data_IF_273831703729
#
_entry.id   IF_273831703729
#
_cell.length_a   1.000
_cell.length_b   1.000
_cell.length_c   1.000
_cell.angle_alpha   90.00
_cell.angle_beta   90.00
_cell.angle_gamma   90.00
#
_symmetry.space_group_name_H-M   'P 1'
#
loop_
_entity.id
_entity.type
_entity.pdbx_description
1 polymer ?
#
# COMPACT_ATOMS: atom_id res chain seq x y z
N UNK A 1 -8.29 19.59 5.83
CA UNK A 1 -7.24 18.64 6.80
C UNK A 1 -6.22 18.42 5.10
N UNK A 2 -6.86 18.04 3.94
CA UNK A 2 -6.25 18.00 2.48
C UNK A 2 -7.74 17.67 1.86
N UNK A 3 -6.97 17.57 -0.11
CA UNK A 3 -7.99 16.87 -0.60
C UNK A 3 -8.01 15.75 -0.95
N UNK A 4 -7.77 14.84 0.10
CA UNK A 4 -7.56 13.30 0.05
C UNK A 4 -7.79 13.12 1.76
N UNK A 5 -8.19 13.49 2.49
CA UNK A 5 -8.39 13.19 4.10
C UNK A 5 -9.33 14.07 4.47
N UNK A 6 -10.31 13.17 4.83
CA UNK A 6 -11.49 13.88 6.03
C UNK A 6 -11.38 13.28 7.48
N UNK A 7 -11.68 13.84 7.41
CA UNK A 7 -11.77 13.57 9.89
C UNK A 7 -13.35 13.31 10.24
N UNK A 8 -13.55 12.85 10.80
CA UNK A 8 -14.83 12.49 11.81
C UNK A 8 -14.28 12.87 13.47
N UNK A 9 -14.81 13.51 14.30
CA UNK A 9 -14.25 13.71 15.64
C UNK A 9 -15.37 13.46 16.33
N UNK A 10 -15.35 12.50 17.60
CA UNK A 10 -16.27 12.38 18.72
C UNK A 10 -15.67 12.44 19.92
N UNK A 11 -15.91 13.07 20.57
CA UNK A 11 -16.18 13.92 22.15
C UNK A 11 -16.78 12.62 23.29
N UNK A 12 -16.22 11.74 23.76
CA UNK A 12 -16.77 11.01 25.11
C UNK A 12 -17.03 11.69 25.95
N UNK A 13 -16.32 12.09 26.49
CA UNK A 13 -15.78 12.70 28.01
C UNK A 13 -16.72 14.48 27.94
N UNK A 14 -17.85 14.34 27.29
CA UNK A 14 -18.29 15.86 27.12
C UNK A 14 -19.37 15.34 28.71
N UNK A 15 -19.60 16.52 29.84
CA UNK A 15 -20.72 16.15 31.18
C UNK A 15 -22.01 16.35 30.75
N UNK A 16 -22.68 15.57 31.13
CA UNK A 16 -24.45 15.72 30.66
C UNK A 16 -24.66 15.11 29.14
N UNK A 17 -23.61 14.68 28.52
CA UNK A 17 -23.72 13.81 27.11
C UNK A 17 -24.68 12.48 28.06
N UNK A 18 -25.34 12.02 26.76
CA UNK A 18 -25.78 10.17 27.13
C UNK A 18 -24.55 9.10 25.65
N UNK A 19 -23.71 9.79 25.73
CA UNK A 19 -22.77 9.32 24.60
C UNK A 19 -21.91 10.40 24.15
N UNK A 20 -20.86 9.58 22.99
CA UNK A 20 -20.27 10.65 21.88
C UNK A 20 -20.71 11.75 21.58
N UNK A 21 -20.54 12.76 21.19
CA UNK A 21 -20.75 13.53 20.93
C UNK A 21 -20.30 14.34 19.43
N UNK A 22 -20.60 14.02 18.44
CA UNK A 22 -20.35 14.41 17.21
C UNK A 22 -19.90 15.92 17.00
N UNK A 23 -18.78 16.25 16.23
CA UNK A 23 -18.26 17.46 16.40
C UNK A 23 -18.27 17.98 14.99
N UNK A 24 -19.37 19.00 14.60
CA UNK A 24 -19.18 20.61 15.41
C UNK A 24 -20.63 19.68 16.35
N UNK A 25 -20.90 20.19 17.11
CA UNK A 25 -21.75 19.93 17.82
C UNK A 25 -23.12 21.18 17.49
N UNK A 26 -24.72 21.25 17.88
CA UNK A 26 -25.34 21.91 17.54
C UNK A 26 -25.62 22.78 18.42
N UNK A 27 -25.04 24.33 17.53
CA UNK A 27 -24.60 25.36 18.32
C UNK A 27 -25.97 26.49 19.02
N UNK A 28 -26.94 25.99 18.10
CA UNK A 28 -28.23 26.36 19.04
C UNK A 28 -29.00 25.63 20.15
N UNK A 29 -28.11 24.42 20.64
CA UNK A 29 -28.17 23.06 21.64
C UNK A 29 -27.13 23.45 22.50
N UNK A 30 -26.47 24.02 23.53
CA UNK A 30 -25.45 23.63 24.25
C UNK A 30 -26.08 22.58 25.23
N UNK A 31 -24.70 21.73 25.26
CA UNK A 31 -24.91 20.65 26.01
C UNK A 31 -24.43 21.17 27.65
N UNK A 32 -25.59 20.75 28.17
CA UNK A 32 -25.67 21.10 29.38
C UNK A 32 -25.17 20.21 30.77
N UNK A 33 -24.43 20.50 31.48
CA UNK A 33 -23.46 19.29 32.34
C UNK A 33 -25.03 19.37 33.26
N UNK A 34 -26.02 18.16 33.78
CA UNK A 34 -26.80 18.18 34.69
C UNK A 34 -26.65 17.90 35.93
N UNK A 35 -24.99 17.79 36.45
CA UNK A 35 -24.91 17.64 37.48
C UNK A 35 -25.03 18.53 38.76
N UNK A 36 -25.49 19.99 38.04
CA UNK A 36 -26.24 20.63 39.04
C UNK A 36 -24.98 21.91 39.02
N UNK A 37 -25.49 23.26 39.93
CA UNK A 37 -24.60 24.26 39.80
C UNK A 37 -23.21 24.24 40.64
N UNK A 38 -21.86 24.85 39.74
CA UNK A 38 -20.57 25.03 40.41
C UNK A 38 -20.30 25.75 41.60
N UNK A 39 -20.35 25.53 42.93
CA UNK A 39 -20.37 26.16 43.89
C UNK A 39 -18.96 25.65 44.85
N UNK A 40 -18.77 26.25 45.79
CA UNK A 40 -17.62 25.84 46.81
C UNK A 40 -18.68 24.90 47.82
N UNK A 41 -19.85 25.42 48.17
CA UNK A 41 -20.36 24.60 49.54
C UNK A 41 -20.75 22.89 49.11
N UNK A 42 -20.85 22.70 47.52
CA UNK A 42 -20.38 21.40 47.26
C UNK A 42 -19.34 20.77 46.36
N UNK A 43 -18.22 21.12 46.97
CA UNK A 43 -16.97 21.11 46.65
C UNK A 43 -16.53 20.90 44.92
N UNK A 44 -17.31 21.92 44.23
CA UNK A 44 -17.25 21.81 43.07
C UNK A 44 -17.19 23.45 42.39
N UNK A 45 -16.37 24.21 43.19
CA UNK A 45 -15.80 25.06 42.95
C UNK A 45 -14.64 25.56 41.86
N UNK A 46 -15.07 26.48 40.48
CA UNK A 46 -14.42 26.31 39.52
C UNK A 46 -13.54 27.94 39.38
N UNK A 47 -13.60 28.35 40.27
CA UNK A 47 -13.40 29.95 40.43
C UNK A 47 -11.55 29.76 40.69
N UNK A 48 -10.91 30.59 40.59
CA UNK A 48 -9.70 30.52 41.06
C UNK A 48 -9.20 31.30 41.98
N UNK A 49 -10.56 31.69 43.26
CA UNK A 49 -10.31 32.28 44.36
C UNK A 49 -11.26 31.40 45.30
N UNK A 50 -12.00 30.35 44.88
CA UNK A 50 -12.04 29.30 45.99
C UNK A 50 -11.19 28.67 46.70
N UNK A 51 -11.21 28.47 48.05
CA UNK A 51 -10.18 27.08 48.31
C UNK A 51 -10.26 26.13 48.10
N UNK A 52 -8.60 25.65 48.11
CA UNK A 52 -7.94 24.44 47.14
C UNK A 52 -8.74 22.90 47.26
N UNK A 53 -8.94 22.94 48.15
CA UNK A 53 -10.03 21.58 48.94
C UNK A 53 -11.47 21.57 48.07
N UNK A 54 -11.52 22.90 48.10
CA UNK A 54 -13.60 22.83 47.32
C UNK A 54 -13.51 23.04 45.65
N UNK A 55 -12.27 23.00 45.51
CA UNK A 55 -12.04 23.24 43.66
C UNK A 55 -12.30 21.91 43.26
N UNK A 56 -13.10 22.08 42.00
CA UNK A 56 -13.46 20.83 40.90
C UNK A 56 -12.23 20.47 40.89
N UNK A 57 -11.63 18.92 40.57
CA UNK A 57 -10.53 18.57 40.02
C UNK A 57 -10.19 18.97 38.35
N UNK A 58 -8.78 18.79 37.70
CA UNK A 58 -8.60 19.22 36.55
C UNK A 58 -9.70 18.81 35.40
N UNK A 59 -10.15 19.78 34.82
CA UNK A 59 -10.87 19.37 33.69
C UNK A 59 -10.44 18.73 32.42
N UNK A 60 -10.36 17.17 32.35
CA UNK A 60 -10.10 16.81 31.02
C UNK A 60 -11.53 16.20 29.96
N UNK A 61 -12.17 17.42 29.86
CA UNK A 61 -13.36 17.24 28.87
C UNK A 61 -12.20 17.85 27.58
N UNK A 62 -13.16 16.67 26.43
CA UNK A 62 -11.91 16.56 25.37
C UNK A 62 -10.57 15.42 25.23
N UNK A 63 -10.44 15.20 26.29
CA UNK A 63 -8.76 14.35 26.24
C UNK A 63 -9.64 12.80 26.18
N UNK A 64 -10.92 12.10 26.10
CA UNK A 64 -11.27 11.02 25.61
C UNK A 64 -11.91 11.63 24.21
N UNK A 65 -11.21 11.74 23.22
CA UNK A 65 -11.81 11.73 22.10
C UNK A 65 -11.47 10.68 20.64
N UNK A 66 -12.53 10.58 19.93
CA UNK A 66 -11.97 9.46 18.99
C UNK A 66 -11.98 10.26 17.48
N UNK A 67 -11.06 10.13 16.82
CA UNK A 67 -10.92 10.21 15.15
C UNK A 67 -10.91 9.11 14.43
N UNK A 68 -11.90 9.18 13.93
CA UNK A 68 -12.24 8.25 12.45
C UNK A 68 -11.77 9.21 11.19
N UNK A 69 -10.44 8.85 10.51
CA UNK A 69 -10.03 9.07 9.23
C UNK A 69 -10.39 8.21 8.08
N UNK A 70 -10.79 8.94 7.19
CA UNK A 70 -11.56 8.57 5.95
C UNK A 70 -10.42 8.96 4.76
N UNK A 71 -9.95 8.19 3.97
CA UNK A 71 -9.00 8.18 2.99
C UNK A 71 -9.98 8.53 1.75
N UNK A 72 -10.01 9.60 0.79
CA UNK A 72 -11.33 10.12 0.01
C UNK A 72 -10.33 9.40 -1.66
N UNK A 73 -8.77 9.69 -1.64
CA UNK A 73 -8.19 9.44 -2.63
C UNK A 73 -7.00 8.39 -2.63
N UNK A 74 -6.84 7.45 -3.66
CA UNK A 74 -5.38 6.06 -2.95
C UNK A 74 -4.21 7.47 -3.05
N UNK A 75 -3.50 6.78 -2.78
CA UNK A 75 -2.31 7.69 -2.96
C UNK A 75 -0.73 6.40 -2.35
N UNK A 76 0.38 6.87 -2.88
CA UNK A 76 1.43 5.57 -2.26
C UNK A 76 2.73 6.71 -1.39
N UNK A 77 3.36 5.93 -0.90
CA UNK A 77 4.09 5.79 0.08
C UNK A 77 3.19 6.43 1.06
N UNK A 78 3.31 7.64 1.76
CA UNK A 78 2.79 8.44 2.67
C UNK A 78 2.34 9.41 2.99
N UNK A 79 0.95 9.53 2.98
CA UNK A 79 0.33 11.33 3.65
C UNK A 79 0.65 11.77 5.24
N UNK A 80 1.23 12.98 5.15
CA UNK A 80 1.92 13.43 6.08
C UNK A 80 0.65 14.12 6.44
N UNK A 81 0.48 13.83 7.78
CA UNK A 81 -0.91 15.09 8.56
C UNK A 81 -0.13 16.42 9.18
N UNK A 82 0.11 17.23 8.79
CA UNK A 82 0.95 18.41 9.86
C UNK A 82 0.19 18.61 11.16
N UNK A 83 0.76 19.46 11.91
CA UNK A 83 0.00 19.88 13.51
C UNK A 83 -1.32 20.27 12.59
N UNK A 84 -2.00 20.21 13.23
CA UNK A 84 -3.51 20.56 12.37
C UNK A 84 -5.11 20.63 13.65
N UNK A 85 -5.35 21.74 13.67
CA UNK A 85 -6.52 22.12 14.41
C UNK A 85 -7.60 21.72 13.90
N UNK A 86 -8.30 20.52 14.55
CA UNK A 86 -9.81 20.03 14.43
C UNK A 86 -11.11 20.30 15.05
N UNK A 87 -10.77 20.90 16.18
CA UNK A 87 -12.10 21.52 16.68
C UNK A 87 -11.26 22.60 18.13
N UNK A 88 -12.12 23.06 18.65
CA UNK A 88 -12.20 24.18 19.53
C UNK A 88 -13.19 23.53 20.90
N UNK A 89 -12.63 23.16 21.97
CA UNK A 89 -14.05 23.42 23.07
C UNK A 89 -13.75 24.43 23.38
N UNK A 90 -15.39 24.36 23.78
CA UNK A 90 -15.94 26.08 24.20
C UNK A 90 -16.63 25.55 25.38
N UNK A 91 -16.48 26.56 26.70
CA UNK A 91 -17.55 26.26 27.67
C UNK A 91 -18.01 28.19 27.64
N UNK A 92 -19.09 27.92 28.46
CA UNK A 92 -19.35 29.09 29.66
C UNK A 92 -20.23 28.58 30.39
N UNK A 93 -20.33 30.09 31.89
CA UNK A 93 -20.95 29.45 32.52
C UNK A 93 -22.20 31.01 32.75
N UNK A 94 -23.63 30.71 33.00
CA UNK A 94 -24.47 31.50 33.49
C UNK A 94 -24.64 31.87 35.26
N UNK A 95 -25.06 32.98 35.30
CA UNK A 95 -25.74 33.08 37.32
C UNK A 95 -27.01 33.17 37.08
N UNK A 96 -27.66 32.26 35.99
CA UNK A 96 -29.66 32.80 35.65
C UNK A 96 -29.37 31.10 35.37
N UNK A 97 -30.73 30.99 35.00
CA UNK A 97 -31.39 29.76 34.46
C UNK A 97 -30.85 30.19 32.50
N UNK A 98 -30.67 30.88 32.23
CA UNK A 98 -31.02 31.09 30.88
C UNK A 98 -29.10 30.76 30.11
N UNK A 99 -29.59 30.33 29.18
CA UNK A 99 -27.90 29.88 28.55
C UNK A 99 -27.09 30.86 28.37
N UNK A 100 -25.82 30.64 28.68
CA UNK A 100 -25.00 31.83 28.49
C UNK A 100 -24.70 31.94 27.34
N UNK A 101 -24.73 33.63 26.35
CA UNK A 101 -24.41 34.14 25.36
C UNK A 101 -23.00 34.00 24.54
N UNK A 102 -22.04 33.91 25.84
CA UNK A 102 -20.35 34.43 25.37
C UNK A 102 -20.28 32.55 25.99
N UNK A 103 -19.19 32.24 24.70
CA UNK A 103 -18.40 30.81 25.29
C UNK A 103 -17.27 31.14 25.35
N UNK A 104 -15.84 30.96 25.75
CA UNK A 104 -14.64 31.30 25.07
C UNK A 104 -14.17 29.67 25.30
N UNK A 105 -13.09 29.49 24.43
CA UNK A 105 -12.09 28.47 24.12
C UNK A 105 -11.73 27.99 25.43
N UNK A 106 -11.75 26.96 25.85
CA UNK A 106 -11.17 25.83 26.70
C UNK A 106 -9.93 25.03 26.92
N UNK A 107 -10.21 24.35 25.89
CA UNK A 107 -9.21 23.54 25.12
C UNK A 107 -8.87 23.49 23.55
N UNK A 108 -8.17 23.25 22.44
CA UNK A 108 -8.25 23.30 21.58
C UNK A 108 -7.13 21.42 20.91
N UNK A 109 -8.05 20.72 19.95
CA UNK A 109 -7.62 19.47 19.84
C UNK A 109 -6.91 19.46 18.35
N UNK A 110 -6.17 19.22 18.45
CA UNK A 110 -4.70 18.84 17.10
C UNK A 110 -4.80 17.42 17.18
N UNK A 111 -3.93 17.17 15.48
CA UNK A 111 -3.94 15.81 15.21
C UNK A 111 -2.78 16.16 14.42
N UNK A 112 -1.41 15.46 14.79
CA UNK A 112 -0.36 15.46 13.72
C UNK A 112 -0.09 13.83 13.60
N UNK A 113 0.33 13.42 12.32
CA UNK A 113 1.13 12.29 12.20
C UNK A 113 1.35 11.85 10.15
N UNK A 114 1.46 10.77 10.50
CA UNK A 114 1.50 10.03 8.92
C UNK A 114 0.46 8.60 8.70
N UNK A 115 0.22 8.78 7.53
CA UNK A 115 -0.52 7.30 7.54
C UNK A 115 0.34 6.73 6.14
N UNK A 116 0.83 5.57 6.56
CA UNK A 116 1.38 4.83 5.39
C UNK A 116 1.11 3.43 4.45
N UNK A 117 0.86 3.48 3.37
CA UNK A 117 0.12 2.52 2.68
C UNK A 117 0.99 1.66 2.23
N UNK A 118 0.89 0.25 2.74
CA UNK A 118 2.40 -0.86 2.15
C UNK A 118 2.12 -0.48 0.87
N UNK A 119 3.05 -0.53 -0.29
CA UNK A 119 2.99 -1.50 -1.38
C UNK A 119 3.33 -2.81 -1.69
N UNK A 120 1.46 -3.36 -1.97
CA UNK A 120 1.89 -4.83 -1.81
C UNK A 120 0.97 -5.59 -3.16
N UNK A 121 1.99 -5.76 -4.12
CA UNK A 121 1.67 -6.28 -5.62
C UNK A 121 1.43 -7.74 -5.38
N UNK A 122 0.70 -8.26 -5.12
CA UNK A 122 0.10 -9.57 -5.72
C UNK A 122 0.65 -10.38 -7.19
N UNK A 123 1.71 -10.66 -7.58
CA UNK A 123 2.17 -11.12 -8.73
C UNK A 123 1.39 -13.13 -8.36
N UNK A 124 0.65 -13.33 -9.40
CA UNK A 124 -0.12 -14.64 -9.67
C UNK A 124 -0.72 -15.09 -8.31
N UNK A 125 -1.42 -14.37 -7.63
CA UNK A 125 -1.66 -14.32 -6.02
C UNK A 125 -0.27 -14.59 -5.00
N UNK A 126 0.93 -14.68 -5.14
CA UNK A 126 1.23 -14.75 -4.96
C UNK A 126 2.49 -15.93 -5.05
N UNK A 127 1.93 -16.63 -5.92
CA UNK A 127 2.37 -18.48 -6.41
C UNK A 127 3.40 -18.14 -7.35
N UNK A 128 4.14 -19.20 -7.37
CA UNK A 128 5.27 -19.31 -8.04
C UNK A 128 4.99 -19.72 -9.51
N UNK A 129 5.17 -18.87 -10.67
CA UNK A 129 4.93 -19.13 -12.12
C UNK A 129 5.99 -20.74 -12.49
N UNK A 130 5.65 -21.80 -13.08
CA UNK A 130 5.81 -22.77 -13.08
C UNK A 130 5.70 -22.84 -14.39
N UNK A 131 6.86 -22.49 -15.41
CA UNK A 131 6.59 -22.74 -17.26
C UNK A 131 7.19 -24.11 -17.70
N UNK A 132 6.54 -24.72 -17.65
CA UNK A 132 6.75 -26.63 -18.32
C UNK A 132 7.34 -26.11 -20.04
N UNK A 133 8.53 -26.19 -19.97
CA UNK A 133 8.91 -26.50 -21.31
C UNK A 133 8.81 -27.50 -21.99
N UNK A 134 8.51 -28.62 -21.58
CA UNK A 134 8.20 -30.26 -21.79
C UNK A 134 9.44 -30.76 -21.87
N UNK A 135 9.14 -32.09 -23.09
CA UNK A 135 10.29 -32.69 -23.22
C UNK A 135 10.90 -32.71 -24.94
N UNK A 136 12.00 -32.46 -25.05
CA UNK A 136 12.25 -31.91 -26.29
C UNK A 136 13.81 -32.85 -26.97
N UNK A 137 13.64 -33.68 -28.04
CA UNK A 137 14.67 -34.02 -28.66
C UNK A 137 16.00 -33.53 -28.61
N UNK A 138 17.05 -34.60 -27.75
CA UNK A 138 18.07 -33.91 -27.81
C UNK A 138 18.72 -33.36 -29.41
N UNK A 139 18.24 -34.06 -30.25
CA UNK A 139 18.45 -34.04 -31.72
C UNK A 139 18.21 -33.17 -32.74
N UNK A 140 17.10 -32.10 -31.90
CA UNK A 140 16.41 -30.46 -32.23
C UNK A 140 17.68 -29.82 -32.19
N UNK A 141 18.16 -30.20 -30.78
CA UNK A 141 19.14 -28.57 -30.62
C UNK A 141 20.74 -28.49 -31.50
N UNK A 142 20.09 -27.96 -32.74
CA UNK A 142 21.39 -28.24 -33.86
C UNK A 142 21.85 -26.57 -34.10
N UNK A 143 21.38 -25.52 -33.95
CA UNK A 143 22.19 -24.32 -34.58
C UNK A 143 22.17 -23.35 -33.35
N UNK A 144 23.47 -22.81 -32.84
CA UNK A 144 23.67 -22.25 -31.81
C UNK A 144 22.57 -20.79 -31.92
N UNK A 145 22.28 -20.37 -30.24
CA UNK A 145 21.76 -19.36 -30.25
C UNK A 145 19.98 -19.61 -30.61
N UNK A 146 20.08 -20.53 -31.32
CA UNK A 146 18.40 -21.20 -31.78
C UNK A 146 17.66 -21.73 -30.72
N UNK A 147 16.28 -21.13 -31.50
CA UNK A 147 15.26 -22.46 -30.51
C UNK A 147 15.20 -23.89 -31.55
N UNK A 148 15.43 -24.70 -31.04
CA UNK A 148 15.16 -26.34 -31.21
C UNK A 148 14.17 -26.42 -32.32
N UNK A 149 14.78 -27.58 -33.13
CA UNK A 149 13.82 -27.54 -34.68
C UNK A 149 12.74 -28.32 -34.25
N UNK A 150 11.56 -27.57 -34.93
CA UNK A 150 10.06 -28.16 -34.65
C UNK A 150 9.21 -27.51 -33.03
N UNK A 151 10.28 -26.80 -32.51
CA UNK A 151 9.79 -26.66 -31.22
C UNK A 151 8.77 -25.57 -31.45
N UNK A 152 7.87 -25.91 -30.60
CA UNK A 152 6.47 -24.48 -30.38
C UNK A 152 7.09 -23.66 -28.65
N UNK A 153 7.29 -22.79 -28.63
CA UNK A 153 7.18 -21.68 -27.41
C UNK A 153 6.08 -21.58 -26.73
N UNK A 154 6.21 -21.91 -25.51
CA UNK A 154 5.39 -21.71 -24.49
C UNK A 154 4.80 -20.79 -23.83
N UNK A 155 3.37 -20.28 -24.08
CA UNK A 155 2.63 -19.18 -23.62
C UNK A 155 2.50 -19.08 -22.55
N UNK A 156 2.31 -18.24 -21.86
CA UNK A 156 1.72 -18.19 -20.30
C UNK A 156 1.83 -16.70 -19.62
N UNK A 157 0.78 -16.60 -18.50
CA UNK A 157 0.33 -15.48 -17.99
C UNK A 157 0.69 -14.81 -16.84
N UNK A 158 1.19 -13.67 -16.72
CA UNK A 158 1.75 -13.00 -15.68
C UNK A 158 0.26 -12.24 -15.38
N UNK A 159 -0.33 -12.88 -14.44
CA UNK A 159 -1.59 -11.89 -13.74
C UNK A 159 -0.87 -11.18 -12.11
N UNK A 160 -1.26 -9.51 -12.36
CA UNK A 160 -0.77 -9.06 -10.99
C UNK A 160 -2.43 -8.06 -10.77
N UNK A 161 -1.65 -7.54 -9.57
CA UNK A 161 -2.78 -6.86 -8.57
C UNK A 161 -1.99 -6.54 -7.43
N UNK A 162 -2.07 -4.89 -7.97
CA UNK A 162 -1.02 -3.55 -6.58
C UNK A 162 -2.01 -3.12 -6.09
N UNK A 163 -3.46 -3.71 -5.83
CA UNK A 163 -4.98 -2.33 -5.58
C UNK A 163 -4.93 -1.27 -6.68
N UNK A 164 -5.87 -0.48 -6.34
CA UNK A 164 -6.54 0.57 -7.18
C UNK A 164 -5.37 1.91 -7.56
N UNK A 165 -5.06 1.86 -8.67
CA UNK A 165 -4.19 2.82 -8.72
C UNK A 165 -4.41 3.97 -10.11
N UNK A 166 -5.97 3.29 -10.44
CA UNK A 166 -5.93 4.31 -11.70
C UNK A 166 -6.30 6.25 -11.38
N UNK A 167 -6.30 6.41 -9.99
CA UNK A 167 -6.67 8.08 -9.83
C UNK A 167 -4.97 8.65 -9.69
N UNK A 168 -3.84 7.27 -9.52
CA UNK A 168 -2.40 7.87 -9.28
C UNK A 168 -1.71 7.86 -10.39
N UNK A 169 -1.07 9.33 -10.80
CA UNK A 169 0.05 9.02 -11.93
C UNK A 169 0.93 8.83 -11.66
N UNK A 170 1.70 7.69 -12.13
CA UNK A 170 2.35 6.56 -11.79
C UNK A 170 2.54 5.84 -13.00
N UNK A 171 3.89 5.17 -13.38
CA UNK A 171 4.46 4.08 -14.49
C UNK A 171 4.13 3.16 -13.46
N UNK A 172 3.94 2.27 -13.94
CA UNK A 172 4.07 0.60 -13.28
C UNK A 172 4.89 -0.16 -14.27
N UNK A 173 6.04 -0.79 -13.65
CA UNK A 173 6.91 -1.15 -14.35
C UNK A 173 7.38 -3.29 -13.90
N UNK A 174 7.33 -3.96 -14.53
CA UNK A 174 7.86 -5.71 -14.01
C UNK A 174 9.08 -5.98 -14.75
N UNK A 175 9.57 -5.83 -13.73
CA UNK A 175 11.54 -5.81 -13.72
C UNK A 175 11.73 -7.40 -13.82
N UNK A 176 12.48 -8.28 -14.09
CA UNK A 176 12.58 -9.44 -14.53
C UNK A 176 14.26 -9.70 -14.12
N UNK A 177 14.79 -10.35 -13.41
CA UNK A 177 16.01 -10.65 -13.01
C UNK A 177 16.30 -12.20 -13.09
N UNK A 178 17.27 -12.50 -13.31
CA UNK A 178 18.33 -13.60 -12.85
C UNK A 178 19.78 -13.85 -13.00
N UNK A 179 19.91 -14.88 -12.02
CA UNK A 179 21.37 -14.42 -11.38
C UNK A 179 22.21 -15.36 -12.44
N UNK A 180 22.16 -16.15 -13.49
CA UNK A 180 23.22 -16.63 -14.14
C UNK A 180 22.32 -16.60 -15.81
N UNK A 181 23.38 -16.19 -16.59
CA UNK A 181 23.17 -15.45 -17.84
C UNK A 181 24.26 -16.18 -18.93
N UNK A 182 24.04 -16.90 -19.93
CA UNK A 182 24.49 -16.54 -20.62
C UNK A 182 25.33 -15.15 -21.87
N UNK A 183 24.00 -14.47 -21.72
CA UNK A 183 23.91 -13.02 -22.03
C UNK A 183 22.67 -12.38 -21.49
N UNK A 184 22.63 -10.86 -21.89
CA UNK A 184 20.96 -9.80 -21.06
C UNK A 184 19.98 -10.48 -21.51
N UNK A 185 19.96 -11.43 -22.55
CA UNK A 185 18.94 -11.94 -23.40
C UNK A 185 18.63 -13.86 -22.90
N UNK A 186 19.66 -14.42 -21.90
CA UNK A 186 19.88 -15.74 -21.79
C UNK A 186 20.08 -16.46 -21.22
N UNK A 187 18.79 -16.77 -20.15
CA UNK A 187 19.33 -17.23 -18.97
C UNK A 187 19.93 -18.30 -19.41
N UNK A 188 20.74 -19.16 -18.49
CA UNK A 188 21.36 -20.42 -18.47
C UNK A 188 20.72 -21.45 -17.49
N UNK A 189 19.89 -22.49 -18.22
CA UNK A 189 19.51 -23.69 -17.99
C UNK A 189 19.96 -24.86 -18.09
N UNK A 190 20.81 -25.21 -18.01
CA UNK A 190 21.59 -26.33 -18.03
C UNK A 190 23.30 -26.46 -18.12
N UNK A 191 24.01 -26.69 -17.53
CA UNK A 191 25.38 -26.78 -18.01
C UNK A 191 25.64 -28.20 -17.90
N UNK A 192 26.59 -28.78 -18.97
CA UNK A 192 27.18 -30.37 -19.28
C UNK A 192 27.62 -30.98 -17.95
N UNK A 193 27.29 -31.81 -17.53
CA UNK A 193 28.35 -32.77 -16.58
C UNK A 193 29.76 -33.00 -16.63
N UNK A 194 30.33 -32.97 -17.79
CA UNK A 194 31.44 -33.21 -18.31
C UNK A 194 32.68 -31.97 -17.95
N UNK A 195 32.29 -31.19 -18.80
CA UNK A 195 33.04 -29.72 -18.41
C UNK A 195 32.25 -28.34 -17.95
N UNK A 196 31.07 -28.74 -17.26
CA UNK A 196 30.46 -27.28 -16.97
C UNK A 196 30.01 -26.22 -17.83
N UNK A 197 30.44 -26.61 -18.90
CA UNK A 197 30.27 -25.49 -20.32
C UNK A 197 28.51 -25.37 -20.10
N UNK A 198 27.72 -24.11 -20.22
CA UNK A 198 26.32 -24.22 -20.64
C UNK A 198 26.25 -24.31 -21.75
N UNK A 199 24.70 -25.07 -22.22
CA UNK A 199 24.79 -26.04 -23.53
C UNK A 199 23.00 -25.89 -23.62
N UNK A 200 21.95 -25.54 -22.55
CA UNK A 200 20.88 -25.24 -22.85
C UNK A 200 20.50 -23.65 -21.81
N UNK A 201 20.52 -22.83 -22.83
CA UNK A 201 19.55 -21.16 -22.11
C UNK A 201 18.08 -21.08 -22.53
N UNK A 202 17.35 -20.29 -21.53
CA UNK A 202 15.90 -20.21 -22.16
C UNK A 202 15.75 -18.47 -22.44
N UNK A 203 15.19 -18.15 -23.39
CA UNK A 203 14.68 -16.69 -23.47
C UNK A 203 13.50 -16.57 -23.54
N UNK A 204 13.26 -15.26 -23.25
CA UNK A 204 11.43 -15.42 -22.52
C UNK A 204 11.39 -13.92 -23.31
N UNK A 205 9.84 -13.50 -24.05
CA UNK A 205 9.58 -12.73 -24.89
C UNK A 205 8.27 -12.02 -24.38
N UNK A 206 8.57 -10.58 -24.41
CA UNK A 206 7.08 -9.81 -23.98
C UNK A 206 5.95 -10.20 -25.39
N UNK A 207 4.74 -10.80 -25.29
CA UNK A 207 4.04 -10.99 -26.45
C UNK A 207 2.75 -10.24 -26.41
N UNK A 208 2.61 -9.59 -24.85
CA UNK A 208 1.43 -8.57 -24.70
C UNK A 208 1.62 -7.35 -26.07
N UNK A 209 2.00 -6.64 -26.39
CA UNK A 209 2.15 -5.68 -27.52
C UNK A 209 2.98 -5.73 -28.49
N UNK A 210 4.39 -6.04 -28.36
CA UNK A 210 5.86 -6.08 -29.32
C UNK A 210 6.29 -7.33 -29.69
N UNK A 211 6.26 -8.83 -29.63
CA UNK A 211 7.05 -9.32 -29.61
C UNK A 211 8.28 -9.37 -29.21
N UNK A 212 9.01 -8.83 -27.91
CA UNK A 212 10.24 -8.19 -27.67
C UNK A 212 10.84 -9.23 -26.68
N UNK A 213 11.80 -9.19 -27.13
CA UNK A 213 13.23 -10.35 -26.00
C UNK A 213 12.79 -9.24 -24.64
N UNK A 214 13.10 -10.23 -24.00
CA UNK A 214 12.70 -9.71 -22.15
C UNK A 214 13.97 -9.60 -22.04
N UNK A 215 15.07 -8.87 -21.28
CA UNK A 215 16.50 -9.19 -20.51
C UNK A 215 16.40 -9.92 -19.33
N UNK A 216 17.53 -10.19 -18.91
CA UNK A 216 17.36 -10.38 -17.21
C UNK A 216 18.22 -10.14 -16.44
N UNK A 217 18.60 -8.89 -16.86
CA UNK A 217 19.74 -8.17 -15.92
C UNK A 217 19.48 -6.30 -16.12
N UNK A 218 18.43 -5.63 -15.19
CA UNK A 218 17.05 -6.35 -15.23
C UNK A 218 16.25 -5.83 -16.48
N UNK A 219 15.36 -6.83 -16.81
CA UNK A 219 14.63 -6.75 -18.05
C UNK A 219 13.42 -5.67 -17.44
N UNK A 220 13.14 -5.09 -18.31
CA UNK A 220 11.55 -4.20 -17.93
C UNK A 220 10.75 -3.84 -18.75
N UNK A 221 9.37 -4.31 -18.21
CA UNK A 221 8.09 -4.42 -19.36
C UNK A 221 7.01 -3.25 -18.26
N UNK A 222 6.69 -2.56 -19.62
CA UNK A 222 5.67 -1.39 -18.80
C UNK A 222 4.51 -2.24 -18.49
N UNK A 223 3.45 -2.10 -17.47
CA UNK A 223 2.39 -2.83 -17.65
C UNK A 223 1.25 -1.64 -17.08
N UNK A 224 -0.28 -2.13 -16.91
CA UNK A 224 -0.72 -0.94 -16.75
C UNK A 224 -1.32 -0.26 -15.48
N UNK A 225 -0.95 1.04 -15.81
CA UNK A 225 -0.97 1.98 -14.49
C UNK A 225 -2.14 1.82 -13.65
N UNK A 226 -2.85 1.42 -13.82
CA UNK A 226 -4.25 1.13 -12.99
C UNK A 226 -3.98 -0.06 -11.68
N UNK A 227 -2.87 -0.80 -11.70
CA UNK A 227 -2.46 -1.68 -10.86
C UNK A 227 -3.35 -3.43 -10.91
N UNK A 228 -3.72 -3.13 -12.27
CA UNK A 228 -4.10 -4.40 -11.89
C UNK A 228 -3.70 -5.01 -14.55
N UNK A 229 -3.81 -6.11 -14.66
CA UNK A 229 -3.55 -7.01 -15.57
C UNK A 229 -3.33 -8.03 -15.46
N UNK A 230 -2.85 -8.41 -17.17
CA UNK A 230 -1.92 -9.52 -17.41
C UNK A 230 -1.55 -9.22 -18.35
N UNK A 231 0.28 -9.83 -18.33
CA UNK A 231 1.20 -9.36 -19.07
C UNK A 231 1.16 -10.61 -19.76
N UNK A 232 1.19 -11.27 -20.69
CA UNK A 232 1.36 -11.92 -21.61
C UNK A 232 2.60 -12.55 -22.29
N UNK A 233 3.30 -13.49 -21.81
CA UNK A 233 4.17 -13.92 -21.98
C UNK A 233 4.74 -15.19 -22.71
N UNK A 234 5.98 -15.23 -23.40
CA UNK A 234 6.39 -16.52 -24.34
C UNK A 234 7.72 -16.78 -23.98
N UNK A 235 7.97 -18.37 -24.10
CA UNK A 235 9.69 -19.03 -23.27
C UNK A 235 9.82 -19.96 -24.42
N UNK A 236 11.10 -20.14 -24.27
CA UNK A 236 11.76 -20.94 -25.33
C UNK A 236 12.87 -21.61 -25.32
N UNK A 237 13.56 -22.78 -25.16
CA UNK A 237 14.86 -23.37 -24.70
C UNK A 237 15.66 -22.71 -25.86
N UNK A 238 17.11 -22.12 -25.79
CA UNK A 238 17.44 -22.22 -26.60
C UNK A 238 19.37 -22.74 -26.86
N UNK A 239 20.02 -23.27 -27.77
CA UNK A 239 20.92 -24.09 -27.97
C UNK A 239 22.31 -23.04 -27.46
N UNK A 240 22.93 -23.14 -26.60
CA UNK A 240 24.42 -22.39 -26.53
C UNK A 240 25.44 -23.17 -26.71
N UNK A 241 25.66 -24.39 -27.39
CA UNK A 241 26.90 -24.69 -28.09
C UNK A 241 26.67 -24.61 -29.65
N UNK A 242 26.26 -25.08 -30.13
CA UNK A 242 25.81 -25.19 -31.97
C UNK A 242 26.02 -26.64 -31.92
N UNK A 243 25.49 -27.65 -32.11
CA UNK A 243 25.28 -29.07 -32.62
C UNK A 243 24.16 -29.37 -31.65
N UNK A 244 24.06 -31.11 -31.69
CA UNK A 244 23.37 -32.15 -30.87
C UNK A 244 24.04 -32.26 -29.56
N UNK A 245 22.98 -31.62 -28.55
CA UNK A 245 23.07 -32.08 -27.32
C UNK A 245 22.87 -33.68 -26.31
N UNK A 246 23.81 -33.62 -25.47
CA UNK A 246 23.16 -34.63 -25.16
C UNK A 246 21.78 -34.98 -23.98
N UNK A 247 21.43 -35.60 -23.35
CA UNK A 247 19.97 -36.11 -23.19
C UNK A 247 19.96 -35.37 -21.83
N UNK A 248 19.55 -34.57 -21.11
CA UNK A 248 19.12 -34.57 -19.57
C UNK A 248 18.39 -33.42 -19.06
N UNK A 249 18.06 -32.95 -18.26
CA UNK A 249 17.07 -32.32 -17.35
C UNK A 249 17.78 -31.16 -17.38
N UNK A 250 16.74 -29.77 -17.51
CA UNK A 250 17.47 -28.70 -17.40
C UNK A 250 16.25 -27.57 -16.73
N UNK A 251 16.62 -26.31 -15.60
CA UNK A 251 15.81 -25.52 -15.05
C UNK A 251 16.24 -24.16 -14.97
N UNK A 252 15.72 -23.15 -15.10
CA UNK A 252 15.89 -21.73 -15.25
C UNK A 252 15.44 -21.15 -13.87
N UNK A 253 15.33 -20.33 -13.53
CA UNK A 253 14.92 -19.47 -12.22
C UNK A 253 15.25 -18.02 -12.16
N UNK A 254 14.17 -16.86 -12.78
CA UNK A 254 13.75 -15.96 -12.47
C UNK A 254 13.04 -14.92 -11.31
N UNK A 255 13.30 -13.77 -10.99
CA UNK A 255 12.51 -13.17 -9.89
C UNK A 255 11.93 -12.38 -10.90
N UNK A 256 10.53 -11.67 -10.40
CA UNK A 256 9.71 -10.87 -10.80
C UNK A 256 9.32 -10.24 -9.53
N UNK A 257 9.79 -8.62 -9.79
CA UNK A 257 9.37 -7.43 -8.86
C UNK A 257 8.86 -6.61 -9.47
N UNK A 258 7.50 -5.97 -9.15
CA UNK A 258 6.96 -5.14 -10.11
C UNK A 258 7.44 -3.74 -9.15
N UNK A 259 7.21 -2.35 -10.07
CA UNK A 259 8.17 -1.78 -9.25
C UNK A 259 7.19 -0.06 -9.86
N UNK A 260 7.01 0.67 -8.52
CA UNK A 260 6.27 1.87 -9.18
C UNK A 260 7.17 2.72 -9.13
N UNK A 261 7.10 3.66 -10.87
CA UNK A 261 7.79 5.17 -10.62
C UNK A 261 6.77 6.15 -10.90
#
# INVERSE_FOLDING_TARGET
MNDSLYIKTEISNIPGSTGPVLVPSKIGSPIKDSSGSYRTDSNRGVCKDDPPEKRLPNVSIGADTTFTLYVSKPFLGELIIPDTTIAYLQAAWSSSSTYPKTFKNIAELHIQGRITVPQSCKINQGDVIQVNLGVISAAYFTTKDAMPEHYTPVNFDIVYDCGDMSDIKNSLYMEIEASDLASQYVLIARRRETDNVPDVGIRLVDITNTNVNVPFNPGSILIDSSGHGVTHMEAYPVNLTGGVLSPGYFKGTATITVIVK
#
